data_IF_120455411557
#
_entry.id   IF_120455411557
#
_cell.length_a   1.000
_cell.length_b   1.000
_cell.length_c   1.000
_cell.angle_alpha   90.00
_cell.angle_beta   90.00
_cell.angle_gamma   90.00
#
_symmetry.space_group_name_H-M   'P 1'
#
loop_
_entity.id
_entity.type
_entity.pdbx_description
1 polymer ?
#
# COMPACT_ATOMS: atom_id res chain seq x y z
N UNK A 1 14.06 10.65 0.70
CA UNK A 1 12.48 10.57 0.99
C UNK A 1 11.87 12.00 1.32
N UNK A 2 10.53 12.22 1.46
CA UNK A 2 9.38 13.30 2.17
C UNK A 2 9.68 13.03 3.35
N UNK A 3 9.97 11.61 3.91
CA UNK A 3 9.48 11.42 5.16
C UNK A 3 10.29 12.21 6.25
N UNK A 4 12.04 12.53 5.85
CA UNK A 4 13.74 12.50 6.37
C UNK A 4 13.92 11.54 7.12
N UNK A 5 13.43 10.13 7.29
CA UNK A 5 14.24 9.32 7.56
C UNK A 5 15.30 8.97 7.06
N UNK A 6 15.98 8.02 7.74
CA UNK A 6 17.33 7.56 6.90
C UNK A 6 17.05 6.35 6.52
N UNK A 7 18.09 5.53 5.44
CA UNK A 7 17.60 4.77 4.44
C UNK A 7 17.57 3.52 5.37
N UNK A 8 17.28 2.53 5.06
CA UNK A 8 16.68 1.39 5.56
C UNK A 8 16.61 -0.18 4.66
N UNK A 9 17.27 -0.80 4.52
CA UNK A 9 17.94 -1.22 3.34
C UNK A 9 16.68 -2.80 3.31
N UNK A 10 15.70 -2.98 4.46
CA UNK A 10 14.64 -3.39 4.19
C UNK A 10 13.55 -2.87 3.82
N UNK A 11 13.31 -1.22 2.89
CA UNK A 11 12.51 -0.90 2.83
C UNK A 11 12.39 -0.70 1.23
N UNK A 12 11.64 -1.02 0.58
CA UNK A 12 11.88 -0.49 -1.09
C UNK A 12 12.08 1.20 -1.37
N UNK A 13 12.95 1.55 -2.64
CA UNK A 13 13.09 2.41 -2.73
C UNK A 13 13.00 2.79 -4.33
N UNK A 14 12.50 3.90 -4.72
CA UNK A 14 11.98 4.40 -6.25
C UNK A 14 12.74 5.46 -6.34
N UNK A 15 13.65 5.63 -7.67
CA UNK A 15 14.47 7.07 -7.32
C UNK A 15 13.56 8.18 -8.47
N UNK A 16 13.55 9.22 -8.69
CA UNK A 16 12.65 9.97 -9.71
C UNK A 16 13.94 11.02 -10.81
N UNK A 17 13.63 10.44 -11.56
CA UNK A 17 13.85 10.52 -13.00
C UNK A 17 14.37 12.21 -13.12
N UNK A 18 13.47 13.00 -12.63
CA UNK A 18 14.02 14.70 -12.99
C UNK A 18 14.42 15.14 -11.65
N UNK A 19 14.48 14.69 -10.70
CA UNK A 19 15.47 15.40 -9.54
C UNK A 19 16.33 14.68 -8.91
N UNK A 20 16.50 12.74 -9.31
CA UNK A 20 17.48 12.41 -8.77
C UNK A 20 17.28 11.90 -6.93
N UNK A 21 16.20 12.31 -6.63
CA UNK A 21 15.95 12.20 -5.09
C UNK A 21 15.11 10.71 -4.86
N UNK A 22 15.86 9.95 -3.86
CA UNK A 22 15.11 8.55 -3.41
C UNK A 22 13.73 8.41 -2.56
N UNK A 23 13.04 7.81 -2.60
CA UNK A 23 11.80 8.44 -2.28
C UNK A 23 11.29 6.23 -1.41
N UNK A 24 10.82 6.45 -0.14
CA UNK A 24 10.46 5.31 0.16
C UNK A 24 9.04 4.80 -0.94
N UNK A 25 8.98 4.01 -1.26
CA UNK A 25 7.71 3.47 -2.40
C UNK A 25 6.17 3.80 -1.08
N UNK A 26 5.92 3.33 -0.31
CA UNK A 26 5.08 3.91 0.75
C UNK A 26 4.60 5.05 1.09
N UNK A 27 6.13 6.03 1.15
CA UNK A 27 5.81 7.45 0.97
C UNK A 27 4.79 8.30 0.07
N UNK A 28 5.17 7.37 -1.43
CA UNK A 28 4.82 7.98 -2.29
C UNK A 28 3.59 7.13 -3.51
N UNK A 29 3.14 6.07 -2.33
CA UNK A 29 2.42 5.27 -2.87
C UNK A 29 2.52 4.36 -3.97
N UNK A 30 3.67 3.84 -4.12
CA UNK A 30 4.01 3.28 -5.40
C UNK A 30 4.76 1.49 -4.58
N UNK A 31 4.18 0.33 -4.95
CA UNK A 31 4.66 -0.55 -4.93
C UNK A 31 5.68 -1.25 -5.30
N UNK A 32 6.62 -2.05 -4.88
CA UNK A 32 7.69 -2.49 -5.53
C UNK A 32 7.84 -3.16 -6.72
N UNK A 33 6.88 -4.45 -6.77
CA UNK A 33 6.07 -4.62 -7.86
C UNK A 33 5.62 -3.38 -9.16
N UNK A 34 4.94 -2.65 -9.06
CA UNK A 34 4.72 -1.80 -9.60
C UNK A 34 6.19 -0.79 -10.52
N UNK A 35 6.77 -0.47 -9.30
CA UNK A 35 8.39 0.46 -9.55
C UNK A 35 9.11 -0.70 -10.57
N UNK A 36 9.45 -2.09 -10.00
CA UNK A 36 9.64 -3.09 -11.21
C UNK A 36 9.18 -3.18 -12.41
N UNK A 37 8.03 -2.54 -12.47
CA UNK A 37 7.35 -2.06 -14.14
C UNK A 37 7.59 -0.90 -14.63
N UNK A 38 8.03 -0.19 -13.94
CA UNK A 38 7.78 0.96 -14.84
C UNK A 38 9.20 1.77 -15.55
N UNK A 39 9.10 2.24 -16.35
CA UNK A 39 10.55 2.28 -17.21
C UNK A 39 10.91 4.25 -16.69
N UNK A 40 10.08 4.66 -16.23
CA UNK A 40 10.36 6.33 -15.85
C UNK A 40 9.05 6.56 -14.42
N UNK A 41 9.98 7.36 -13.16
CA UNK A 41 9.28 7.26 -12.31
C UNK A 41 9.30 8.95 -11.88
N UNK A 42 8.35 9.29 -12.05
CA UNK A 42 8.54 11.18 -11.18
C UNK A 42 7.78 11.54 -10.16
N UNK A 43 8.55 11.90 -9.22
CA UNK A 43 7.98 12.16 -7.90
C UNK A 43 6.84 13.40 -7.50
N UNK A 44 6.05 13.36 -6.48
CA UNK A 44 5.15 14.03 -6.26
C UNK A 44 5.30 16.13 -6.70
N UNK A 45 6.62 16.13 -6.16
CA UNK A 45 7.10 17.34 -6.47
C UNK A 45 8.02 17.89 -7.82
N UNK A 46 8.26 16.86 -8.52
CA UNK A 46 8.60 17.02 -9.81
C UNK A 46 7.37 16.60 -10.96
N UNK A 47 6.34 15.84 -11.01
CA UNK A 47 5.41 16.12 -11.46
C UNK A 47 3.73 15.59 -10.55
N UNK A 48 3.50 16.64 -10.33
CA UNK A 48 2.38 16.34 -9.22
C UNK A 48 1.12 16.33 -10.28
N UNK A 49 0.75 16.45 -11.44
CA UNK A 49 -0.42 16.49 -11.78
C UNK A 49 -0.26 14.99 -13.37
N UNK A 50 0.68 13.83 -13.05
CA UNK A 50 0.75 13.22 -13.28
C UNK A 50 -0.14 12.05 -12.75
N UNK A 51 -0.81 11.03 -14.09
CA UNK A 51 -2.28 10.56 -13.33
C UNK A 51 -2.10 9.67 -11.71
N UNK A 52 -0.79 8.82 -11.72
CA UNK A 52 -0.38 8.12 -10.33
C UNK A 52 -0.39 9.09 -9.19
N UNK A 53 0.37 10.42 -9.74
CA UNK A 53 0.68 11.80 -8.69
C UNK A 53 -0.51 12.09 -7.87
N UNK A 54 -1.48 12.66 -9.30
CA UNK A 54 -2.67 13.18 -9.19
C UNK A 54 -3.96 12.17 -8.12
N UNK A 55 -3.89 10.42 -8.63
CA UNK A 55 -5.00 9.69 -7.91
C UNK A 55 -4.10 9.36 -6.71
N UNK A 56 -3.46 9.17 -6.36
CA UNK A 56 -2.31 8.83 -5.02
C UNK A 56 -2.38 9.69 -4.25
N UNK A 57 -2.79 11.27 -4.10
CA UNK A 57 -2.31 12.49 -3.41
C UNK A 57 -3.81 13.21 -3.46
N UNK A 58 -4.64 12.99 -4.39
CA UNK A 58 -6.04 13.88 -4.21
C UNK A 58 -6.49 13.95 -2.49
N UNK A 59 -7.04 14.50 -2.08
CA UNK A 59 -7.81 14.37 -1.09
C UNK A 59 -9.09 13.24 -1.33
N UNK A 60 -9.71 12.55 -1.21
CA UNK A 60 -10.68 11.39 -0.84
C UNK A 60 -11.75 12.11 -0.63
N UNK A 61 -12.85 12.25 -1.77
CA UNK A 61 -14.33 12.57 -2.03
C UNK A 61 -15.25 11.38 -1.23
N UNK A 62 -16.67 11.87 -1.23
CA UNK A 62 -17.45 10.57 -0.58
C UNK A 62 -17.42 9.17 -1.51
N UNK A 63 -17.63 9.66 -2.74
CA UNK A 63 -17.42 8.31 -3.80
C UNK A 63 -16.20 7.65 -3.46
N UNK A 64 -14.53 7.91 -3.58
CA UNK A 64 -13.71 8.00 -3.48
C UNK A 64 -13.67 6.80 -2.45
N UNK A 65 -14.20 7.14 -0.83
CA UNK A 65 -14.16 6.08 0.24
C UNK A 65 -15.41 5.24 0.00
N UNK A 66 -16.27 5.29 -0.62
CA UNK A 66 -17.21 4.07 -0.93
C UNK A 66 -16.27 2.97 -2.16
N UNK A 67 -15.60 4.12 -2.69
CA UNK A 67 -14.57 2.72 -3.99
C UNK A 67 -13.34 1.88 -2.85
N UNK A 68 -12.80 2.55 -1.63
CA UNK A 68 -12.30 2.03 -1.11
C UNK A 68 -13.35 0.65 0.08
N UNK A 69 -14.57 1.20 0.17
CA UNK A 69 -14.65 0.17 1.25
C UNK A 69 -15.43 -1.09 0.15
N UNK A 70 -15.61 -0.60 -0.90
CA UNK A 70 -15.51 -2.15 -2.00
C UNK A 70 -14.22 -3.01 -2.32
N UNK A 71 -13.46 -1.68 -2.07
CA UNK A 71 -12.24 -2.75 -2.63
C UNK A 71 -11.87 -3.52 -1.00
N UNK A 72 -11.60 -3.20 -0.04
CA UNK A 72 -11.13 -4.02 1.53
C UNK A 72 -12.35 -4.72 1.39
N UNK A 73 -13.57 -4.64 1.35
CA UNK A 73 -14.44 -5.87 1.29
C UNK A 73 -13.83 -7.04 0.21
N UNK A 74 -13.62 -6.98 -1.06
CA UNK A 74 -12.98 -7.55 -2.09
C UNK A 74 -11.63 -8.13 -1.78
N UNK A 75 -10.42 -7.74 -0.97
CA UNK A 75 -9.70 -8.09 0.20
C UNK A 75 -10.07 -9.10 1.11
N UNK A 76 -11.06 -8.68 1.81
CA UNK A 76 -11.19 -9.10 3.13
C UNK A 76 -11.61 -10.52 2.63
N UNK A 77 -12.76 -10.93 1.19
CA UNK A 77 -13.39 -12.25 1.00
C UNK A 77 -12.20 -12.63 0.36
N UNK A 78 -11.22 -12.51 -0.04
CA UNK A 78 -9.72 -13.42 -0.82
C UNK A 78 -9.47 -14.40 -0.08
N UNK A 79 -9.56 -15.54 -0.77
CA UNK A 79 -8.65 -16.81 0.05
C UNK A 79 -7.90 -16.47 0.49
N UNK A 80 -6.74 -15.66 -0.07
CA UNK A 80 -4.97 -15.77 0.78
C UNK A 80 -5.35 -14.36 1.86
N UNK A 81 -6.31 -14.08 2.42
CA UNK A 81 -6.49 -12.95 3.19
C UNK A 81 -5.97 -13.53 4.60
N UNK A 82 -6.96 -15.04 5.19
CA UNK A 82 -7.10 -15.10 6.47
C UNK A 82 -5.72 -14.65 7.34
N UNK A 83 -4.37 -14.78 6.90
CA UNK A 83 -3.40 -14.57 8.02
C UNK A 83 -3.63 -13.02 7.99
N UNK A 84 -3.99 -12.23 7.45
CA UNK A 84 -3.94 -11.13 7.45
C UNK A 84 -5.30 -10.38 8.43
N UNK A 85 -5.99 -11.15 8.74
CA UNK A 85 -7.86 -10.02 9.21
C UNK A 85 -7.53 -9.85 10.51
N UNK A 86 -6.39 -10.03 11.31
CA UNK A 86 -6.16 -9.82 12.44
C UNK A 86 -5.03 -9.74 13.20
N UNK A 87 -4.72 -9.05 14.11
CA UNK A 87 -3.50 -8.28 14.65
C UNK A 87 -2.68 -10.27 14.99
N UNK A 88 -1.26 -10.16 15.02
CA UNK A 88 -0.59 -11.49 15.13
C UNK A 88 -1.12 -12.00 17.25
N UNK A 89 -1.18 -12.93 17.36
CA UNK A 89 -1.08 -13.39 18.31
C UNK A 89 0.10 -13.96 18.71
N UNK A 90 0.23 -13.13 20.28
CA UNK A 90 1.86 -13.20 20.74
C UNK A 90 1.77 -14.46 21.24
N UNK A 91 0.85 -15.51 21.81
CA UNK A 91 0.88 -16.54 22.06
C UNK A 91 1.87 -18.11 20.76
N UNK A 92 0.99 -17.32 19.76
CA UNK A 92 0.85 -18.08 18.52
C UNK A 92 2.46 -17.94 17.77
N UNK A 93 3.22 -16.54 17.87
CA UNK A 93 4.50 -16.16 17.78
C UNK A 93 4.66 -14.81 18.63
N UNK A 94 5.79 -15.23 19.55
CA UNK A 94 6.06 -14.70 20.87
C UNK A 94 7.20 -13.62 20.40
N UNK A 95 7.90 -14.24 19.76
CA UNK A 95 8.61 -12.91 19.12
C UNK A 95 8.50 -12.01 18.01
N UNK A 96 6.89 -11.99 17.75
CA UNK A 96 6.57 -11.05 16.52
C UNK A 96 6.77 -9.65 16.53
N UNK A 97 6.46 -8.93 17.70
CA UNK A 97 6.53 -8.18 18.34
C UNK A 97 7.99 -7.54 18.72
N UNK A 98 8.74 -8.13 18.37
CA UNK A 98 10.05 -7.99 18.77
C UNK A 98 10.90 -7.57 17.38
N UNK A 99 10.44 -8.25 16.45
CA UNK A 99 10.55 -8.34 15.46
C UNK A 99 9.83 -7.16 14.22
N UNK A 100 8.80 -7.04 14.27
CA UNK A 100 8.11 -6.14 13.50
C UNK A 100 7.37 -4.85 14.41
N UNK A 101 8.01 -3.93 13.97
CA UNK A 101 7.76 -2.53 14.74
C UNK A 101 6.38 -1.72 14.28
N UNK A 102 5.90 -1.99 13.07
CA UNK A 102 4.67 -1.49 13.07
C UNK A 102 3.73 -1.68 11.74
N UNK A 103 3.35 -3.19 13.36
CA UNK A 103 2.09 -4.30 13.00
C UNK A 103 1.05 -3.61 12.56
N UNK A 104 0.00 -4.40 11.41
CA UNK A 104 -0.81 -3.66 10.34
C UNK A 104 -1.55 -5.11 9.89
N UNK A 105 -2.91 -5.37 10.30
CA UNK A 105 -4.21 -6.15 9.81
C UNK A 105 -5.61 -5.39 9.14
N UNK A 106 -5.73 -6.45 8.34
CA UNK A 106 -7.13 -5.83 7.65
C UNK A 106 -8.48 -5.17 8.27
N UNK A 107 -8.51 -6.20 9.27
CA UNK A 107 -9.44 -5.51 10.25
C UNK A 107 -9.43 -4.13 10.60
N UNK A 108 -7.92 -3.99 11.38
CA UNK A 108 -7.80 -2.24 11.53
C UNK A 108 -7.61 -1.50 10.24
N UNK A 109 -7.56 -1.88 8.81
CA UNK A 109 -7.09 -1.08 7.42
C UNK A 109 -9.09 -0.80 7.89
N UNK A 110 -9.91 -2.13 7.50
CA UNK A 110 -11.49 -1.61 7.35
C UNK A 110 -12.35 -0.86 7.83
N UNK A 111 -11.24 -0.87 9.26
CA UNK A 111 -11.62 -0.54 10.24
C UNK A 111 -11.64 1.71 9.63
N UNK A 112 -10.33 1.98 9.37
CA UNK A 112 -9.74 2.91 8.66
C UNK A 112 -10.57 3.25 7.92
N UNK A 113 -10.76 2.44 6.91
CA UNK A 113 -11.69 2.77 5.89
C UNK A 113 -13.28 3.32 6.40
N UNK A 114 -13.88 2.75 6.79
CA UNK A 114 -15.28 3.38 7.80
C UNK A 114 -15.17 4.42 7.95
N UNK A 115 -14.49 4.67 8.90
CA UNK A 115 -14.43 5.65 9.98
C UNK A 115 -13.53 7.20 8.63
N UNK A 116 -13.33 6.55 7.87
CA UNK A 116 -12.78 7.71 6.69
C UNK A 116 -11.28 8.28 7.50
N UNK A 117 -9.94 7.71 7.37
CA UNK A 117 -9.69 7.88 8.59
C UNK A 117 -8.26 8.20 7.36
N UNK A 118 -8.06 7.76 6.33
CA UNK A 118 -7.23 8.40 5.26
C UNK A 118 -7.60 9.50 4.69
N UNK A 119 -6.84 10.32 4.52
CA UNK A 119 -6.42 11.61 3.46
C UNK A 119 -7.05 11.88 2.25
N UNK A 120 -5.80 10.69 1.84
CA UNK A 120 -5.58 9.99 0.22
C UNK A 120 -5.46 8.82 -0.43
N UNK A 121 -4.92 8.38 -1.31
CA UNK A 121 -5.08 7.10 -1.32
C UNK A 121 -3.50 6.44 -0.96
N UNK A 122 -2.69 7.22 -0.85
CA UNK A 122 -1.34 6.95 -0.46
C UNK A 122 -1.51 6.46 0.90
N UNK A 123 -1.78 7.15 1.85
CA UNK A 123 -1.90 6.68 3.27
C UNK A 123 -2.62 5.27 3.42
N UNK A 124 -3.49 4.86 2.75
CA UNK A 124 -4.80 3.45 2.39
C UNK A 124 -3.17 2.89 2.19
N UNK A 125 -2.57 3.17 0.88
CA UNK A 125 -1.49 2.11 0.31
C UNK A 125 -0.55 1.46 1.31
N UNK A 126 -0.23 2.53 1.93
CA UNK A 126 0.57 2.51 2.79
C UNK A 126 0.73 1.61 3.70
N UNK A 127 -0.68 1.50 4.61
CA UNK A 127 -0.73 0.44 5.70
C UNK A 127 -1.45 -1.02 4.93
N UNK A 128 -1.42 -1.04 3.65
CA UNK A 128 -1.82 -2.10 2.69
C UNK A 128 -0.27 -3.10 2.05
N UNK A 129 1.05 -1.93 2.55
CA UNK A 129 1.87 -2.40 2.11
C UNK A 129 2.66 -2.80 3.17
N UNK A 130 2.52 -2.48 4.54
CA UNK A 130 2.79 -2.82 6.21
C UNK A 130 2.07 -4.47 5.96
N UNK A 131 0.88 -4.57 5.66
CA UNK A 131 0.60 -6.06 5.71
C UNK A 131 1.31 -7.02 4.81
N UNK A 132 1.45 -6.46 3.64
CA UNK A 132 2.30 -7.81 3.05
C UNK A 132 4.13 -7.47 3.28
N UNK A 133 4.64 -6.32 3.69
CA UNK A 133 5.92 -6.54 4.17
C UNK A 133 6.46 -6.89 5.41
N UNK A 134 6.01 -6.64 6.49
CA UNK A 134 5.43 -7.35 7.54
C UNK A 134 5.57 -8.84 7.45
N UNK A 135 4.61 -9.63 6.53
CA UNK A 135 4.50 -10.83 6.55
C UNK A 135 5.86 -11.54 6.01
N UNK A 136 6.20 -10.79 4.57
CA UNK A 136 7.40 -11.27 3.90
C UNK A 136 8.66 -10.89 5.09
N UNK A 137 8.84 -10.12 5.77
CA UNK A 137 9.93 -9.85 6.57
C UNK A 137 9.83 -10.81 8.17
N UNK A 138 9.31 -10.96 8.61
CA UNK A 138 8.98 -12.27 9.31
C UNK A 138 8.71 -13.51 9.28
N UNK A 139 8.15 -13.75 7.99
CA UNK A 139 8.30 -15.76 7.42
C UNK A 139 8.82 -15.73 6.41
N UNK A 140 10.01 -17.15 6.43
CA UNK A 140 10.81 -17.82 5.79
C UNK A 140 9.45 -17.83 4.03
N UNK A 141 10.52 -17.41 2.94
CA UNK A 141 9.51 -17.59 1.41
C UNK A 141 8.83 -19.02 1.22
N UNK A 142 9.03 -19.71 2.09
CA UNK A 142 8.30 -20.92 1.32
C UNK A 142 7.26 -21.39 2.03
N UNK A 143 7.01 -20.47 3.42
CA UNK A 143 5.84 -20.56 4.40
C UNK A 143 4.79 -20.59 3.56
N UNK A 144 3.31 -20.52 4.08
CA UNK A 144 1.62 -20.48 3.31
C UNK A 144 1.99 -18.94 4.04
N UNK A 145 2.31 -18.53 4.67
CA UNK A 145 2.56 -16.94 5.11
C UNK A 145 2.50 -15.62 4.05
N UNK A 146 3.83 -16.50 3.62
CA UNK A 146 4.77 -15.59 2.47
C UNK A 146 4.07 -16.00 1.24
N UNK A 147 3.55 -16.82 1.33
CA UNK A 147 2.84 -17.05 -0.31
C UNK A 147 1.60 -16.51 -0.35
N UNK A 148 0.86 -16.22 0.85
CA UNK A 148 -0.57 -15.84 0.95
C UNK A 148 -0.03 -14.31 0.52
N UNK A 149 0.77 -13.73 1.37
CA UNK A 149 0.74 -11.93 0.95
C UNK A 149 1.50 -11.65 -0.72
N UNK A 150 2.04 -12.87 -1.47
CA UNK A 150 2.22 -12.90 -2.77
C UNK A 150 1.23 -12.44 -3.59
N UNK A 151 0.07 -13.85 -3.30
CA UNK A 151 -1.43 -13.93 -3.93
C UNK A 151 -1.88 -12.61 -3.58
N UNK A 152 -1.81 -12.29 -2.69
CA UNK A 152 -3.07 -10.95 -1.86
C UNK A 152 -2.64 -9.93 -2.61
N UNK A 153 -1.34 -9.41 -2.09
CA UNK A 153 -0.62 -8.07 -2.87
C UNK A 153 -0.90 -8.21 -4.61
N UNK A 154 -0.81 -9.27 -5.37
CA UNK A 154 -0.65 -9.29 -6.71
C UNK A 154 -2.42 -9.00 -7.03
N UNK A 155 -3.27 -9.34 -6.12
CA UNK A 155 -4.77 -9.11 -6.31
C UNK A 155 -5.48 -7.80 -5.99
N UNK A 156 -4.25 -7.01 -4.64
CA UNK A 156 -4.21 -5.92 -4.53
C UNK A 156 -3.96 -4.72 -5.53
N UNK A 157 -2.78 -4.99 -6.25
CA UNK A 157 -2.12 -3.92 -7.41
C UNK A 157 -3.28 -3.89 -8.66
N UNK A 158 -3.53 -5.62 -8.74
CA UNK A 158 -4.55 -5.48 -9.76
C UNK A 158 -5.91 -4.49 -9.76
N UNK A 159 -6.33 -4.81 -8.43
CA UNK A 159 -7.72 -3.23 -8.33
C UNK A 159 -7.46 -2.30 -7.93
N UNK A 160 -6.41 -2.01 -7.03
CA UNK A 160 -5.49 -0.61 -7.43
C UNK A 160 -5.16 0.10 -8.39
N UNK A 161 -4.86 -0.15 -9.48
CA UNK A 161 -5.23 0.20 -10.97
C UNK A 161 -6.08 0.94 -11.54
N UNK A 162 -7.45 -0.28 -11.19
CA UNK A 162 -8.68 0.55 -11.32
C UNK A 162 -9.35 1.39 -10.85
N UNK A 163 -9.05 1.66 -9.21
CA UNK A 163 -9.03 2.66 -8.25
C UNK A 163 -8.60 3.83 -8.76
N UNK A 164 -7.41 3.91 -9.07
CA UNK A 164 -6.43 4.75 -9.55
C UNK A 164 -7.42 5.49 -10.92
N UNK A 165 -7.81 4.77 -12.15
CA UNK A 165 -8.30 5.02 -12.80
C UNK A 165 -9.47 5.60 -12.71
N UNK A 166 -10.01 5.47 -12.00
CA UNK A 166 -11.11 6.14 -12.12
C UNK A 166 -11.26 6.96 -10.96
N UNK A 167 -10.00 7.70 -10.10
CA UNK A 167 -9.71 9.04 -9.81
C UNK A 167 -9.24 9.79 -10.49
N UNK A 168 -8.72 9.61 -11.69
CA UNK A 168 -7.97 10.03 -12.98
C UNK A 168 -9.28 10.61 -14.05
N UNK A 169 -10.13 9.44 -14.35
CA UNK A 169 -11.36 10.48 -14.87
C UNK A 169 -12.22 10.97 -14.78
N UNK A 170 -12.31 11.38 -12.93
CA UNK A 170 -13.48 12.18 -12.32
C UNK A 170 -12.79 13.35 -12.39
N UNK A 171 -11.05 13.78 -13.29
CA UNK A 171 -10.42 14.49 -13.15
C UNK A 171 -10.79 15.16 -14.40
N UNK A 172 -11.11 14.52 -15.15
CA UNK A 172 -10.88 14.82 -16.46
C UNK A 172 -12.16 15.40 -17.08
N UNK A 173 -13.41 15.04 -16.37
CA UNK A 173 -14.86 15.51 -16.44
C UNK A 173 -15.11 17.06 -16.22
N UNK A 174 -14.10 17.40 -15.31
CA UNK A 174 -14.33 19.31 -14.79
C UNK A 174 -13.16 20.22 -15.70
#
# INVERSE_FOLDING_TARGET
>A
CICKKPYDDQQFYICCDKCQDWFHGSCVGVLQCEGDKMDDYNCPRCMSNSEINFANLKPLNQQDNDDLLKLIKQIHSHKSAWPFMEPVDPHEAPDYYNVVKEPMDLNCIGKNVTDKKYKNLTEFIRDMIKVFDNCRYYNPRESQFYKCAEILEQFFVSKLKNIRDKFCEQYMEV
#
